data_IF_299293214574
#
_entry.id   IF_299293214574
#
_cell.length_a   1.000
_cell.length_b   1.000
_cell.length_c   1.000
_cell.angle_alpha   90.00
_cell.angle_beta   90.00
_cell.angle_gamma   90.00
#
_symmetry.space_group_name_H-M   'P 1'
#
loop_
_entity.id
_entity.type
_entity.pdbx_description
1 polymer ?
#
# COMPACT_ATOMS: atom_id res chain seq x y z
N UNK A 1 -9.12 20.51 -29.48
CA UNK A 1 -9.18 19.88 -28.13
C UNK A 1 -8.21 18.34 -28.86
N UNK A 2 -7.22 18.20 -28.29
CA UNK A 2 -6.02 17.02 -28.44
C UNK A 2 -7.44 15.92 -27.95
N UNK A 3 -7.71 14.61 -28.12
CA UNK A 3 -8.36 13.81 -27.44
C UNK A 3 -7.51 13.65 -25.99
N UNK A 4 -8.30 13.43 -24.91
CA UNK A 4 -7.25 13.29 -23.58
C UNK A 4 -7.11 11.59 -23.69
N UNK A 5 -5.62 11.56 -23.17
CA UNK A 5 -5.15 10.03 -23.72
C UNK A 5 -5.13 9.35 -22.72
N UNK A 6 -6.04 9.65 -21.43
CA UNK A 6 -6.11 8.48 -20.80
C UNK A 6 -7.82 7.74 -20.31
N UNK A 7 -7.50 6.68 -20.21
CA UNK A 7 -8.79 5.91 -19.85
C UNK A 7 -8.79 5.12 -18.30
N UNK A 8 -10.09 5.08 -17.69
CA UNK A 8 -10.17 4.48 -16.25
C UNK A 8 -10.63 3.07 -16.56
N UNK A 9 -10.56 1.69 -16.47
CA UNK A 9 -11.30 0.96 -16.50
C UNK A 9 -11.58 0.05 -14.83
N UNK A 10 -12.74 0.62 -14.38
CA UNK A 10 -13.18 0.28 -13.14
C UNK A 10 -13.93 -1.37 -12.97
N UNK A 11 -13.23 -2.12 -12.17
CA UNK A 11 -13.75 -3.51 -12.19
C UNK A 11 -14.76 -3.59 -10.46
N UNK A 12 -14.88 -2.42 -9.78
CA UNK A 12 -15.07 -2.87 -8.83
C UNK A 12 -16.68 -2.05 -8.84
N UNK A 13 -17.73 -3.25 -8.47
CA UNK A 13 -19.13 -2.97 -8.45
C UNK A 13 -19.20 -1.86 -7.80
N UNK A 14 -20.39 -0.84 -7.93
CA UNK A 14 -20.89 0.15 -7.12
C UNK A 14 -20.85 0.47 -5.80
N UNK A 15 -21.52 -0.69 -5.37
CA UNK A 15 -21.53 -1.47 -3.79
C UNK A 15 -20.64 -2.60 -3.55
N UNK A 16 -19.66 -2.60 -4.25
CA UNK A 16 -18.38 -3.33 -3.87
C UNK A 16 -17.47 -3.25 -2.66
N UNK A 17 -16.92 -2.18 -2.25
CA UNK A 17 -16.76 -1.45 -1.41
C UNK A 17 -17.57 -1.64 -0.29
N UNK A 18 -18.72 -1.57 -0.17
CA UNK A 18 -19.46 -1.69 0.86
C UNK A 18 -20.13 -2.99 1.08
N UNK A 19 -20.06 -4.01 0.82
CA UNK A 19 -20.44 -5.34 0.80
C UNK A 19 -18.84 -5.64 1.18
N UNK A 20 -18.24 -5.25 0.58
CA UNK A 20 -16.43 -5.92 1.26
C UNK A 20 -16.49 -5.08 2.41
N UNK A 21 -16.45 -4.01 3.07
CA UNK A 21 -16.86 -3.55 4.22
C UNK A 21 -17.50 -4.36 5.39
N UNK A 22 -18.66 -4.73 4.91
CA UNK A 22 -19.64 -5.50 5.46
C UNK A 22 -19.62 -6.90 5.95
N UNK A 23 -19.19 -7.01 5.22
CA UNK A 23 -17.99 -8.63 5.29
C UNK A 23 -16.55 -8.43 6.21
N UNK A 24 -15.85 -7.88 5.67
CA UNK A 24 -14.82 -7.79 6.47
C UNK A 24 -15.02 -7.26 7.96
N UNK A 25 -15.70 -6.02 8.28
CA UNK A 25 -16.02 -6.00 9.82
C UNK A 25 -16.79 -7.05 10.25
N UNK A 26 -17.99 -7.70 10.09
CA UNK A 26 -18.50 -8.93 10.58
C UNK A 26 -17.64 -10.11 10.78
N UNK A 27 -16.59 -10.37 9.97
CA UNK A 27 -15.40 -11.46 10.18
C UNK A 27 -14.72 -11.11 11.50
N UNK A 28 -14.25 -9.75 11.43
CA UNK A 28 -13.22 -9.88 12.13
C UNK A 28 -13.45 -8.98 13.79
N UNK A 29 -14.70 -8.44 14.12
CA UNK A 29 -14.78 -8.05 14.88
C UNK A 29 -16.08 -8.99 15.78
N UNK A 30 -15.79 -10.17 15.13
CA UNK A 30 -16.51 -11.36 15.78
C UNK A 30 -15.40 -12.58 16.21
N UNK A 31 -13.94 -12.04 15.63
CA UNK A 31 -13.36 -12.92 16.36
C UNK A 31 -12.48 -12.42 17.76
N UNK A 32 -11.55 -13.66 17.75
CA UNK A 32 -10.91 -13.52 19.11
C UNK A 32 -9.15 -13.64 18.97
N UNK A 33 -8.41 -13.08 18.69
CA UNK A 33 -8.12 -11.48 18.98
C UNK A 33 -9.51 -10.73 17.94
N UNK A 34 -10.07 -9.78 17.85
CA UNK A 34 -10.79 -8.69 16.92
C UNK A 34 -9.66 -8.01 16.01
N UNK A 35 -10.02 -7.70 14.84
CA UNK A 35 -9.36 -7.33 13.86
C UNK A 35 -9.95 -6.38 12.33
N UNK A 36 -9.76 -5.45 12.42
CA UNK A 36 -10.32 -4.78 10.68
C UNK A 36 -9.07 -4.67 9.94
N UNK A 37 -9.60 -4.81 8.52
CA UNK A 37 -8.10 -4.81 7.33
C UNK A 37 -7.31 -3.11 7.44
N UNK A 38 -6.81 -3.15 7.10
CA UNK A 38 -5.98 -1.62 7.04
C UNK A 38 -6.61 -1.00 5.88
N UNK A 39 -6.87 -1.38 4.77
CA UNK A 39 -7.56 -1.15 3.63
C UNK A 39 -8.62 0.05 3.78
N UNK A 40 -9.22 0.07 4.90
CA UNK A 40 -9.91 0.55 5.78
C UNK A 40 -10.03 2.17 6.17
N UNK A 41 -8.48 2.07 6.10
CA UNK A 41 -7.90 3.33 6.92
C UNK A 41 -7.97 4.34 5.59
N UNK A 42 -8.14 4.43 4.48
CA UNK A 42 -7.37 4.84 3.22
C UNK A 42 -9.29 5.53 2.45
N UNK A 43 -10.24 6.06 3.51
CA UNK A 43 -11.23 6.85 3.28
C UNK A 43 -10.47 8.15 2.60
N UNK A 44 -11.17 9.44 2.34
CA UNK A 44 -10.48 10.17 1.93
C UNK A 44 -9.64 11.39 3.16
N UNK A 45 -10.44 11.53 4.12
CA UNK A 45 -9.50 11.82 5.55
C UNK A 45 -8.53 11.18 6.20
N UNK A 46 -8.80 9.81 5.86
CA UNK A 46 -7.05 8.56 6.29
C UNK A 46 -6.14 8.89 4.78
N UNK A 47 -6.61 8.83 4.17
CA UNK A 47 -5.70 9.65 3.34
C UNK A 47 -4.98 10.92 2.93
N UNK A 48 -5.41 11.78 3.42
CA UNK A 48 -5.18 12.92 4.19
C UNK A 48 -3.71 12.93 5.10
N UNK A 49 -4.32 11.76 6.59
CA UNK A 49 -3.80 11.84 6.87
C UNK A 49 -2.19 11.18 6.81
N UNK A 50 -2.13 9.83 6.40
CA UNK A 50 -1.32 8.82 5.32
C UNK A 50 -0.36 10.46 4.92
N UNK A 51 -0.95 10.86 3.92
CA UNK A 51 0.07 11.84 3.22
C UNK A 51 0.52 13.14 4.37
N UNK A 52 -0.10 12.89 5.67
CA UNK A 52 1.24 13.34 6.89
C UNK A 52 1.71 12.86 7.43
N UNK A 53 1.33 11.67 7.63
CA UNK A 53 2.22 10.39 7.68
C UNK A 53 3.30 10.71 7.14
N UNK A 54 3.22 10.69 5.92
CA UNK A 54 4.71 10.78 4.94
C UNK A 54 5.86 11.61 5.34
N UNK A 55 5.69 12.52 5.77
CA UNK A 55 6.55 13.74 6.12
C UNK A 55 6.99 13.48 7.37
N UNK A 56 6.01 13.31 8.47
CA UNK A 56 6.95 12.64 10.10
C UNK A 56 8.17 12.97 10.28
N UNK A 57 8.78 13.84 10.90
CA UNK A 57 10.47 13.30 11.41
C UNK A 57 10.74 11.72 12.08
N UNK A 58 9.63 11.24 12.65
CA UNK A 58 9.86 9.85 13.05
C UNK A 58 9.61 8.96 11.67
N UNK A 59 8.39 8.94 10.80
CA UNK A 59 8.19 8.23 9.82
C UNK A 59 9.34 7.99 7.93
N UNK A 60 10.45 7.23 8.56
CA UNK A 60 11.53 7.27 7.64
C UNK A 60 11.08 6.82 6.66
N UNK A 61 10.12 5.38 6.30
CA UNK A 61 10.45 4.87 4.87
C UNK A 61 10.10 5.25 3.63
N UNK A 62 8.75 6.30 3.54
CA UNK A 62 8.98 7.56 2.49
C UNK A 62 10.14 8.07 1.41
N UNK A 63 10.79 8.68 2.90
CA UNK A 63 11.88 9.55 2.12
C UNK A 63 12.99 8.68 2.03
N UNK A 64 13.50 7.52 2.48
CA UNK A 64 14.33 6.48 2.35
C UNK A 64 14.15 6.38 0.97
N UNK A 65 12.86 5.53 0.75
CA UNK A 65 12.71 4.91 -0.57
C UNK A 65 13.02 6.19 -1.59
N UNK A 66 12.53 7.14 -1.37
CA UNK A 66 12.73 8.74 -2.47
C UNK A 66 14.35 8.83 -2.13
N UNK A 67 14.91 8.60 -1.47
CA UNK A 67 16.37 8.92 -1.67
C UNK A 67 16.89 8.06 -2.69
N UNK A 68 16.55 6.26 -2.17
CA UNK A 68 17.02 5.69 -2.77
C UNK A 68 16.51 5.82 -4.66
N UNK A 69 15.13 6.02 -4.84
CA UNK A 69 15.02 6.45 -6.33
C UNK A 69 15.40 7.46 -6.96
N UNK A 70 15.85 8.55 -6.46
CA UNK A 70 16.68 10.07 -6.61
C UNK A 70 17.98 9.26 -7.52
N UNK A 71 18.57 8.46 -6.43
CA UNK A 71 20.06 7.53 -6.59
C UNK A 71 19.97 6.98 -8.06
N UNK A 72 19.06 6.32 -8.36
CA UNK A 72 19.09 4.68 -9.15
C UNK A 72 18.11 4.73 -9.96
N UNK A 73 17.18 5.85 -10.13
CA UNK A 73 15.90 5.68 -11.09
C UNK A 73 16.29 5.76 -12.43
N UNK A 74 17.23 6.48 -13.06
CA UNK A 74 18.17 5.89 -14.55
C UNK A 74 18.63 4.47 -14.48
N UNK A 75 19.06 4.22 -13.39
CA UNK A 75 19.62 2.58 -13.44
C UNK A 75 18.88 1.61 -13.28
N UNK A 76 17.73 2.12 -12.78
CA UNK A 76 16.48 1.09 -12.83
C UNK A 76 15.70 1.09 -14.15
N UNK A 77 15.94 2.19 -14.92
CA UNK A 77 14.93 2.20 -15.85
C UNK A 77 15.95 1.79 -17.10
N UNK A 78 17.42 1.61 -17.28
CA UNK A 78 18.29 1.25 -17.97
C UNK A 78 17.88 -0.51 -17.93
N UNK A 79 17.95 -0.64 -16.48
CA UNK A 79 17.52 -2.46 -16.60
C UNK A 79 16.77 -3.21 -16.98
N UNK A 80 15.66 -1.99 -16.14
CA UNK A 80 14.65 -2.83 -16.78
C UNK A 80 14.22 -2.43 -18.39
N UNK A 81 14.54 -1.91 -18.57
CA UNK A 81 14.70 -1.23 -20.77
C UNK A 81 12.91 -1.63 -20.97
N UNK A 82 11.93 -0.74 -20.36
CA UNK A 82 10.60 -0.74 -20.20
C UNK A 82 10.56 0.26 -20.80
N UNK A 83 8.74 0.37 -21.19
CA UNK A 83 8.21 1.52 -22.33
C UNK A 83 7.10 1.52 -21.45
N UNK A 84 6.51 0.84 -20.55
CA UNK A 84 5.07 0.80 -19.70
C UNK A 84 5.86 0.93 -18.22
N UNK A 85 5.21 2.20 -17.78
CA UNK A 85 5.29 1.76 -15.74
C UNK A 85 4.02 1.68 -16.07
N UNK A 86 3.90 0.49 -14.71
CA UNK A 86 2.43 -0.23 -14.16
C UNK A 86 3.18 0.44 -12.52
N UNK A 87 2.06 0.95 -11.82
CA UNK A 87 2.09 1.20 -10.42
C UNK A 87 1.02 0.74 -9.59
N UNK A 88 1.42 -0.78 -8.56
CA UNK A 88 0.94 -0.97 -7.88
C UNK A 88 0.20 -0.20 -6.49
N UNK A 89 -0.69 0.75 -6.03
CA UNK A 89 -1.11 1.16 -5.36
C UNK A 89 -0.68 2.75 -5.39
N UNK A 90 -1.27 3.54 -6.35
CA UNK A 90 -0.49 4.62 -7.45
C UNK A 90 -0.52 5.94 -6.11
N UNK A 91 -1.42 6.02 -5.12
CA UNK A 91 -1.44 7.31 -4.23
C UNK A 91 -1.29 8.58 -4.75
N UNK A 92 -0.35 9.33 -4.40
CA UNK A 92 -0.43 10.45 -5.37
C UNK A 92 0.73 10.45 -6.01
N UNK A 93 1.61 10.05 -5.98
CA UNK A 93 2.87 8.75 -7.08
C UNK A 93 4.08 10.13 -7.38
N UNK A 94 4.37 10.67 -6.17
CA UNK A 94 5.61 11.42 -5.97
C UNK A 94 6.83 10.67 -6.78
N UNK A 95 6.70 9.57 -5.79
CA UNK A 95 7.95 9.07 -5.85
C UNK A 95 8.03 8.10 -7.62
N UNK A 96 6.73 7.80 -8.35
CA UNK A 96 6.57 7.58 -9.17
C UNK A 96 6.99 8.66 -10.80
N UNK A 97 7.09 9.54 -10.12
CA UNK A 97 7.26 11.00 -11.15
C UNK A 97 9.00 10.67 -11.70
N UNK A 98 9.80 10.38 -10.31
CA UNK A 98 11.32 10.06 -10.63
C UNK A 98 11.37 8.73 -11.54
N UNK A 99 10.59 7.70 -11.30
CA UNK A 99 10.94 6.37 -12.72
C UNK A 99 10.07 7.14 -13.93
N UNK A 100 9.76 7.81 -14.22
CA UNK A 100 8.51 8.32 -15.42
C UNK A 100 9.39 8.91 -16.03
N UNK A 101 9.84 10.23 -15.56
CA UNK A 101 11.30 10.87 -15.69
C UNK A 101 12.64 10.42 -16.04
N UNK A 102 12.88 9.22 -15.49
CA UNK A 102 14.19 8.27 -16.03
C UNK A 102 13.58 8.28 -17.23
N UNK A 103 12.44 7.14 -17.38
CA UNK A 103 12.05 6.52 -18.51
C UNK A 103 11.86 7.57 -19.82
N UNK A 104 11.35 8.63 -19.63
CA UNK A 104 10.78 9.67 -20.58
C UNK A 104 12.76 10.22 -20.63
N UNK A 105 13.58 10.38 -20.04
CA UNK A 105 14.68 10.62 -20.20
C UNK A 105 15.61 9.50 -21.67
N UNK A 106 15.67 8.42 -20.91
CA UNK A 106 16.19 7.14 -21.95
C UNK A 106 15.12 7.32 -23.43
N UNK A 107 14.09 7.98 -22.91
CA UNK A 107 12.75 8.07 -24.81
C UNK A 107 12.01 7.12 -24.69
N UNK A 108 12.28 6.26 -23.70
CA UNK A 108 11.49 4.48 -23.68
C UNK A 108 10.06 5.22 -23.14
N UNK A 109 9.75 5.93 -22.60
CA UNK A 109 8.54 6.16 -21.85
C UNK A 109 7.50 6.29 -22.81
N UNK A 110 6.35 5.29 -23.17
CA UNK A 110 4.95 5.30 -23.80
C UNK A 110 3.97 5.43 -22.86
N UNK A 111 3.78 3.93 -22.03
CA UNK A 111 2.56 4.26 -21.05
C UNK A 111 2.81 4.40 -19.40
N UNK A 112 1.83 4.38 -18.72
CA UNK A 112 1.87 4.83 -17.56
C UNK A 112 0.46 3.57 -17.05
N UNK A 113 0.49 2.96 -16.13
CA UNK A 113 -0.79 2.42 -16.09
C UNK A 113 -1.08 2.24 -14.10
N UNK A 114 -1.66 3.56 -13.64
CA UNK A 114 -1.95 3.53 -12.13
C UNK A 114 -3.09 2.13 -11.93
N UNK A 115 -2.54 1.45 -10.78
CA UNK A 115 -3.34 0.73 -10.41
C UNK A 115 -3.66 0.86 -9.07
N UNK A 116 -4.91 1.14 -8.38
CA UNK A 116 -5.54 1.94 -7.43
C UNK A 116 -7.28 1.33 -6.87
N UNK A 117 -7.78 1.26 -5.74
CA UNK A 117 -8.99 1.27 -5.29
C UNK A 117 -10.02 2.07 -5.12
N UNK A 118 -9.18 3.43 -5.47
CA UNK A 118 -9.85 4.68 -5.22
C UNK A 118 -10.23 5.18 -6.91
N UNK A 119 -11.12 5.06 -7.73
CA UNK A 119 -10.98 5.90 -8.95
C UNK A 119 -11.31 7.10 -9.11
N UNK A 120 -11.17 7.92 -7.84
CA UNK A 120 -11.02 9.51 -7.52
C UNK A 120 -9.63 10.23 -7.48
N UNK A 121 -8.43 8.91 -6.55
CA UNK A 121 -7.19 8.77 -6.73
C UNK A 121 -6.65 8.64 -8.03
N UNK A 122 -7.43 7.61 -8.81
CA UNK A 122 -6.79 7.48 -10.07
C UNK A 122 -6.51 8.52 -10.76
N UNK A 123 -8.14 8.88 -11.04
CA UNK A 123 -8.81 10.18 -11.84
C UNK A 123 -7.88 11.45 -11.69
N UNK A 124 -7.41 11.72 -10.85
CA UNK A 124 -6.45 12.95 -10.21
C UNK A 124 -5.55 12.67 -10.50
N UNK A 125 -4.69 11.78 -10.62
CA UNK A 125 -3.26 10.70 -10.67
C UNK A 125 -3.21 11.13 -12.14
N UNK A 126 -3.83 10.34 -13.15
CA UNK A 126 -3.96 10.63 -14.29
C UNK A 126 -4.16 12.10 -14.89
N UNK A 127 -5.25 12.57 -14.27
CA UNK A 127 -5.18 14.36 -14.94
C UNK A 127 -3.57 14.97 -14.33
N UNK A 128 -3.05 14.54 -13.48
CA UNK A 128 -1.90 15.56 -13.50
C UNK A 128 -0.59 14.94 -14.50
N UNK A 129 -0.53 13.62 -14.33
CA UNK A 129 0.57 12.85 -15.16
C UNK A 129 -0.21 13.35 -17.11
N UNK A 130 -0.80 13.38 -17.29
CA UNK A 130 -1.17 13.90 -18.92
C UNK A 130 -0.44 15.01 -18.96
N UNK A 131 -0.52 15.89 -18.17
CA UNK A 131 -0.39 17.26 -17.92
C UNK A 131 0.72 17.47 -17.78
N UNK A 132 1.81 16.40 -17.10
CA UNK A 132 3.01 16.33 -16.53
C UNK A 132 4.10 15.70 -18.10
N UNK A 133 3.62 14.92 -18.25
CA UNK A 133 4.18 13.73 -19.39
C UNK A 133 3.16 13.79 -20.89
N UNK A 134 3.33 14.84 -21.53
CA UNK A 134 2.74 14.93 -23.22
C UNK A 134 2.82 13.96 -23.85
N UNK A 135 1.98 13.12 -24.40
CA UNK A 135 2.08 11.96 -25.33
C UNK A 135 2.15 10.71 -25.01
N UNK A 136 2.11 10.52 -23.68
CA UNK A 136 2.25 9.20 -22.19
C UNK A 136 0.53 8.50 -22.50
N UNK A 137 0.65 7.63 -23.13
CA UNK A 137 -0.51 7.03 -22.79
C UNK A 137 -1.40 6.40 -21.24
N UNK A 138 -2.28 6.87 -20.77
CA UNK A 138 -2.93 6.34 -19.81
C UNK A 138 -3.59 5.43 -19.32
N UNK A 139 -3.45 4.69 -19.02
CA UNK A 139 -4.71 3.39 -18.93
C UNK A 139 -4.59 2.55 -17.04
N UNK A 140 -5.60 3.63 -16.68
CA UNK A 140 -5.80 3.16 -15.45
C UNK A 140 -6.42 1.86 -15.01
N UNK A 141 -6.26 1.21 -14.17
CA UNK A 141 -7.40 -0.01 -13.25
C UNK A 141 -7.53 0.86 -12.47
N UNK A 142 -8.81 0.87 -11.69
CA UNK A 142 -9.53 0.56 -10.91
C UNK A 142 -9.86 -0.81 -10.03
N UNK A 143 -9.36 -1.52 -9.36
CA UNK A 143 -9.47 -2.46 -8.90
C UNK A 143 -9.05 -2.66 -7.40
N UNK A 144 -9.39 -3.92 -6.78
CA UNK A 144 -8.34 -4.69 -5.55
C UNK A 144 -7.28 -5.60 -5.88
N UNK A 145 -6.16 -5.54 -5.19
CA UNK A 145 -5.07 -6.06 -5.86
C UNK A 145 -5.02 -7.78 -5.36
N UNK A 146 -5.79 -8.17 -4.54
CA UNK A 146 -6.42 -9.45 -4.32
C UNK A 146 -7.45 -10.11 -5.43
N UNK A 147 -7.37 -9.55 -6.25
CA UNK A 147 -8.94 -9.96 -7.64
C UNK A 147 -8.39 -9.45 -8.92
N UNK A 148 -7.95 -8.21 -9.29
CA UNK A 148 -8.18 -7.92 -10.45
C UNK A 148 -6.46 -7.47 -10.61
N UNK A 149 -5.52 -7.91 -10.20
CA UNK A 149 -4.25 -7.83 -10.86
C UNK A 149 -4.37 -8.41 -11.99
N UNK A 150 -5.09 -9.32 -12.78
CA UNK A 150 -5.22 -9.81 -14.04
C UNK A 150 -5.87 -8.85 -14.72
N UNK A 151 -6.32 -8.14 -14.94
CA UNK A 151 -6.94 -6.62 -15.41
C UNK A 151 -6.03 -5.79 -15.90
N UNK A 152 -4.67 -5.46 -15.51
CA UNK A 152 -3.51 -4.93 -15.69
C UNK A 152 -3.41 -5.17 -17.42
N UNK A 153 -3.07 -4.12 -17.71
CA UNK A 153 -3.18 -4.32 -19.42
C UNK A 153 -1.83 -5.04 -20.09
N UNK A 154 -1.51 -6.40 -20.46
CA UNK A 154 -0.21 -6.52 -20.70
C UNK A 154 0.01 -6.09 -22.29
N UNK A 155 0.84 -4.92 -22.22
CA UNK A 155 0.69 -4.06 -23.34
C UNK A 155 2.20 -3.32 -22.98
N UNK A 156 3.43 -4.00 -24.38
CA UNK A 156 4.69 -2.72 -24.02
C UNK A 156 5.58 -3.73 -23.26
N UNK A 157 6.46 -3.13 -23.15
CA UNK A 157 7.62 -4.11 -22.13
C UNK A 157 7.60 -3.14 -20.89
N UNK A 158 7.26 -4.12 -19.54
CA UNK A 158 6.30 -3.46 -18.00
C UNK A 158 7.41 -3.32 -17.08
N UNK A 159 7.85 -1.81 -16.74
CA UNK A 159 8.12 -2.13 -15.17
C UNK A 159 7.13 -1.79 -14.16
N UNK A 160 6.50 -3.26 -13.44
CA UNK A 160 5.53 -2.86 -12.26
C UNK A 160 6.57 -2.73 -11.18
N UNK A 161 5.85 -1.33 -10.63
CA UNK A 161 6.47 -0.96 -8.99
C UNK A 161 5.18 -1.12 -8.35
N UNK A 162 6.02 -1.72 -7.18
CA UNK A 162 5.37 -1.68 -5.93
C UNK A 162 6.22 -1.34 -4.70
N UNK A 163 5.16 0.18 -4.02
CA UNK A 163 6.27 0.78 -3.21
C UNK A 163 5.97 0.98 -2.08
N UNK A 164 6.98 1.56 -1.49
CA UNK A 164 6.52 1.91 -0.10
C UNK A 164 6.42 1.21 1.57
N UNK A 165 6.74 -0.31 0.87
CA UNK A 165 6.92 -1.58 1.71
C UNK A 165 5.47 -2.18 1.98
N UNK A 166 4.18 -1.73 0.89
CA UNK A 166 2.97 -1.76 1.25
C UNK A 166 2.61 -3.26 1.29
N UNK A 167 3.64 -4.52 0.64
CA UNK A 167 3.62 -5.73 0.50
C UNK A 167 3.84 -6.43 1.88
N UNK A 168 4.03 -5.41 2.85
CA UNK A 168 4.54 -5.81 4.06
C UNK A 168 3.14 -5.90 4.85
N UNK A 169 2.26 -5.43 4.31
CA UNK A 169 0.79 -5.27 5.06
C UNK A 169 0.13 -6.74 4.70
N UNK A 170 0.57 -7.43 3.72
CA UNK A 170 0.42 -8.97 3.75
C UNK A 170 1.40 -9.80 4.88
N UNK A 171 0.77 -10.79 5.46
CA UNK A 171 0.84 -11.52 5.95
C UNK A 171 1.58 -12.73 5.18
N UNK A 172 2.70 -13.43 5.85
CA UNK A 172 3.42 -14.48 5.00
C UNK A 172 2.65 -14.93 3.86
N UNK A 173 1.66 -15.51 4.06
CA UNK A 173 0.72 -16.56 3.19
C UNK A 173 0.33 -15.73 2.11
N UNK A 174 -0.94 -15.11 2.38
CA UNK A 174 -0.99 -13.49 1.57
C UNK A 174 -0.02 -13.17 0.57
N UNK A 175 1.53 -12.93 1.01
CA UNK A 175 1.98 -12.11 0.47
C UNK A 175 3.30 -13.00 -0.41
N UNK A 176 2.90 -14.16 -0.38
CA UNK A 176 3.48 -15.72 -1.29
C UNK A 176 2.33 -15.87 -2.43
N UNK A 177 0.69 -15.57 -2.36
CA UNK A 177 0.22 -15.63 -3.28
C UNK A 177 0.67 -14.32 -4.16
N UNK A 178 0.43 -12.97 -3.42
CA UNK A 178 0.38 -12.20 -4.38
C UNK A 178 1.45 -11.95 -4.59
N UNK A 179 2.91 -12.23 -5.00
CA UNK A 179 3.85 -12.37 -5.54
C UNK A 179 3.79 -13.35 -6.47
N UNK A 180 3.22 -14.54 -6.41
CA UNK A 180 2.84 -15.79 -7.46
C UNK A 180 1.86 -14.94 -8.30
N UNK A 181 1.02 -14.44 -8.09
CA UNK A 181 0.26 -13.19 -8.78
C UNK A 181 0.71 -12.64 -10.01
N UNK A 182 2.04 -12.01 -9.13
CA UNK A 182 2.67 -10.95 -10.17
C UNK A 182 3.19 -11.36 -10.89
N UNK A 183 4.11 -12.72 -10.42
CA UNK A 183 5.15 -13.15 -11.28
C UNK A 183 3.90 -13.68 -12.28
N UNK A 184 3.03 -14.59 -12.51
CA UNK A 184 2.13 -15.05 -13.34
C UNK A 184 2.04 -14.04 -14.44
N UNK A 185 1.81 -12.70 -14.06
CA UNK A 185 1.38 -11.34 -15.07
C UNK A 185 2.27 -11.19 -15.54
N UNK A 186 3.95 -11.53 -15.61
CA UNK A 186 4.97 -10.95 -16.13
C UNK A 186 5.34 -11.59 -17.49
N UNK A 187 5.51 -10.88 -18.48
CA UNK A 187 5.79 -11.57 -19.68
C UNK A 187 7.43 -11.67 -19.72
N UNK A 188 8.37 -12.09 -20.54
CA UNK A 188 9.70 -12.36 -20.67
C UNK A 188 10.01 -11.05 -20.89
N UNK A 189 10.74 -10.15 -20.15
CA UNK A 189 11.48 -8.90 -20.59
C UNK A 189 10.73 -7.76 -19.52
N UNK A 190 9.53 -8.52 -18.72
CA UNK A 190 9.18 -7.35 -17.62
C UNK A 190 9.64 -7.86 -16.77
N UNK A 191 9.72 -6.40 -15.67
CA UNK A 191 10.66 -6.29 -14.69
C UNK A 191 9.69 -6.25 -13.45
N UNK A 192 9.99 -6.61 -11.99
CA UNK A 192 9.19 -6.14 -10.76
C UNK A 192 10.15 -5.61 -10.06
N UNK A 193 9.44 -4.07 -9.62
CA UNK A 193 10.59 -3.10 -9.00
C UNK A 193 9.45 -3.54 -7.59
N UNK A 194 10.26 -3.86 -6.22
CA UNK A 194 9.77 -3.86 -4.82
C UNK A 194 10.02 -3.64 -4.03
N UNK A 195 9.24 -1.98 -3.42
CA UNK A 195 10.06 -1.82 -2.24
C UNK A 195 9.63 -2.69 -0.33
N UNK A 196 10.64 -2.78 -0.02
CA UNK A 196 10.90 -3.46 1.17
C UNK A 196 11.40 -2.50 2.25
N UNK A 197 10.84 -2.36 3.99
CA UNK A 197 11.53 -1.83 4.77
C UNK A 197 12.01 -2.92 5.65
N UNK A 198 13.00 -2.48 5.78
CA UNK A 198 14.19 -3.70 6.76
C UNK A 198 14.22 -3.48 8.29
N UNK A 199 14.33 -4.82 8.51
CA UNK A 199 14.58 -5.28 9.71
C UNK A 199 15.53 -4.15 10.35
N UNK A 200 15.19 -3.00 11.56
CA UNK A 200 16.38 -2.14 12.34
C UNK A 200 16.25 -1.82 13.47
N UNK A 201 16.90 -0.71 14.01
CA UNK A 201 16.41 -0.81 15.80
C UNK A 201 14.80 -0.78 16.54
N UNK A 202 14.29 -1.05 16.66
CA UNK A 202 13.40 -1.95 17.32
C UNK A 202 12.50 -0.16 17.72
N UNK A 203 13.20 0.20 18.13
CA UNK A 203 12.84 2.12 18.96
C UNK A 203 12.57 2.72 17.75
N UNK A 204 12.80 3.03 16.52
CA UNK A 204 12.62 3.29 15.28
C UNK A 204 11.87 3.08 14.96
N UNK A 205 11.44 1.92 14.76
CA UNK A 205 10.52 0.91 14.12
C UNK A 205 8.95 0.99 14.71
N UNK A 206 9.30 1.31 16.19
CA UNK A 206 7.92 1.46 16.95
C UNK A 206 7.42 3.16 16.75
N UNK A 207 8.44 3.85 16.77
CA UNK A 207 8.51 5.34 16.79
C UNK A 207 7.63 5.86 15.68
N UNK A 208 8.00 5.59 14.47
CA UNK A 208 7.82 5.51 13.17
C UNK A 208 6.03 4.90 13.06
N UNK A 209 5.53 4.39 13.65
CA UNK A 209 4.07 4.54 14.16
C UNK A 209 3.25 4.75 14.91
N UNK A 210 4.62 5.75 15.98
CA UNK A 210 3.78 6.17 17.20
C UNK A 210 4.43 7.87 17.49
N UNK A 211 4.18 8.15 16.66
CA UNK A 211 4.64 9.74 16.51
C UNK A 211 4.20 10.36 17.49
N UNK A 212 5.45 11.57 17.79
CA UNK A 212 5.26 12.62 18.81
C UNK A 212 3.86 13.70 18.83
N UNK A 213 3.60 13.56 17.67
CA UNK A 213 2.50 14.25 17.08
C UNK A 213 1.18 13.61 17.07
N UNK A 214 1.26 12.48 17.63
CA UNK A 214 -0.38 11.95 17.48
C UNK A 214 -0.68 11.27 16.21
N UNK A 215 -0.48 11.90 14.68
CA UNK A 215 -0.73 11.52 13.59
C UNK A 215 -1.50 10.26 13.58
N UNK A 216 0.01 9.17 13.44
CA UNK A 216 -0.54 7.71 12.84
C UNK A 216 -1.88 7.26 14.62
N UNK A 217 -1.97 8.14 15.71
CA UNK A 217 -3.05 7.83 16.56
C UNK A 217 -4.32 8.04 15.62
N UNK A 218 -4.82 9.68 14.95
CA UNK A 218 -5.52 9.70 14.52
C UNK A 218 -6.10 8.65 13.09
N UNK A 219 -4.52 8.63 12.78
CA UNK A 219 -4.91 7.50 11.26
C UNK A 219 -5.45 6.15 11.43
N UNK A 220 -4.88 5.59 12.31
CA UNK A 220 -4.79 4.32 13.26
C UNK A 220 -6.73 4.47 13.60
N UNK A 221 -7.23 5.27 14.67
CA UNK A 221 -8.69 5.51 15.18
C UNK A 221 -9.82 5.79 13.96
N UNK A 222 -9.03 6.29 12.36
CA UNK A 222 -10.18 6.87 11.45
C UNK A 222 -10.81 5.46 10.72
N UNK A 223 -10.51 4.38 10.89
CA UNK A 223 -10.98 3.46 10.24
C UNK A 223 -12.42 2.74 11.54
N UNK A 224 -12.20 3.66 12.10
CA UNK A 224 -13.56 3.60 13.63
C UNK A 224 -14.55 4.46 13.13
N UNK A 225 -14.04 5.52 12.46
CA UNK A 225 -14.75 6.91 12.28
C UNK A 225 -15.56 6.35 10.40
N UNK A 226 -14.97 5.46 9.71
CA UNK A 226 -15.38 4.77 8.82
C UNK A 226 -16.50 4.19 8.44
N UNK A 227 -16.34 3.00 9.94
CA UNK A 227 -17.31 2.24 10.34
C UNK A 227 -18.61 2.67 10.97
N UNK A 228 -18.14 3.77 11.52
CA UNK A 228 -19.87 4.54 11.94
C UNK A 228 -20.35 5.04 10.85
N UNK A 229 -19.42 5.73 9.82
CA UNK A 229 -20.46 6.58 9.09
C UNK A 229 -21.16 5.54 7.73
N UNK A 230 -20.20 4.29 7.87
CA UNK A 230 -20.69 3.75 6.24
C UNK A 230 -21.35 2.59 6.75
N UNK A 231 -21.44 2.20 8.16
CA UNK A 231 -22.18 0.91 8.91
C UNK A 231 -23.07 1.48 9.77
N UNK A 232 -23.47 2.77 10.16
CA UNK A 232 -24.12 2.64 10.83
C UNK A 232 -24.18 2.56 12.48
N UNK A 233 -22.52 2.53 12.78
CA UNK A 233 -21.96 2.00 14.10
C UNK A 233 -21.56 3.24 14.58
N UNK A 234 -21.66 2.77 16.12
CA UNK A 234 -21.51 3.92 17.35
C UNK A 234 -20.44 4.24 18.34
N UNK A 235 -18.91 3.41 17.72
CA UNK A 235 -17.80 3.76 17.98
C UNK A 235 -17.87 4.95 18.99
N UNK A 236 -17.07 4.96 19.96
CA UNK A 236 -16.70 6.32 20.80
C UNK A 236 -15.09 6.09 20.56
N UNK A 237 -15.14 6.79 19.70
CA UNK A 237 -13.38 6.88 19.04
C UNK A 237 -12.54 6.99 20.15
N UNK A 238 -12.59 8.35 20.85
CA UNK A 238 -11.55 9.09 21.72
C UNK A 238 -11.75 7.66 23.02
N UNK A 239 -12.93 6.55 22.89
CA UNK A 239 -12.40 5.93 24.09
C UNK A 239 -11.77 4.98 23.54
N UNK A 240 -10.53 4.58 22.40
CA UNK A 240 -10.19 3.98 22.06
C UNK A 240 -8.17 4.41 21.91
N UNK A 241 -7.50 3.59 22.59
CA UNK A 241 -6.08 4.39 22.61
C UNK A 241 -5.25 3.64 21.63
N UNK A 242 -4.81 4.13 20.98
CA UNK A 242 -3.85 3.68 19.49
C UNK A 242 -2.55 3.18 20.44
N UNK A 243 -1.65 2.10 20.04
CA UNK A 243 -1.04 1.48 20.25
C UNK A 243 -0.16 0.93 18.92
N UNK A 244 1.21 0.76 19.08
CA UNK A 244 2.16 0.27 18.36
C UNK A 244 2.97 -0.76 18.99
N UNK A 245 3.38 -1.86 18.29
CA UNK A 245 3.79 -2.95 18.69
C UNK A 245 5.01 -3.39 17.45
N UNK A 246 6.12 -3.97 18.39
CA UNK A 246 7.35 -4.60 17.61
C UNK A 246 6.94 -6.03 17.85
N UNK A 247 6.47 -6.59 16.68
CA UNK A 247 6.71 -8.35 17.29
C UNK A 247 7.57 -9.41 16.43
N UNK A 248 8.37 -9.37 17.81
CA UNK A 248 9.97 -9.62 17.56
C UNK A 248 9.82 -11.35 16.77
N UNK A 249 8.90 -11.79 17.09
CA UNK A 249 8.85 -13.46 17.09
C UNK A 249 8.41 -13.57 14.72
N UNK A 250 7.87 -12.20 14.72
CA UNK A 250 7.08 -12.40 12.89
C UNK A 250 7.75 -11.24 12.60
N UNK A 251 8.88 -10.53 12.82
CA UNK A 251 9.38 -9.67 12.80
C UNK A 251 8.62 -8.79 11.43
N UNK A 252 7.43 -8.32 12.23
CA UNK A 252 6.96 -6.96 12.31
C UNK A 252 6.37 -5.86 12.98
N UNK A 253 5.96 -4.39 12.79
CA UNK A 253 5.09 -4.34 13.33
C UNK A 253 3.78 -4.14 13.34
N UNK A 254 2.53 -4.00 14.62
CA UNK A 254 1.52 -3.82 14.83
C UNK A 254 0.98 -3.23 15.16
N UNK A 255 -0.38 -2.37 14.42
CA UNK A 255 -0.90 -1.38 15.14
C UNK A 255 -2.03 -1.95 15.88
N UNK A 256 -2.57 -1.34 16.90
CA UNK A 256 -3.83 -1.87 17.67
C UNK A 256 -4.53 -0.84 18.35
N UNK A 257 -5.97 -1.18 18.49
CA UNK A 257 -6.64 -0.48 19.01
C UNK A 257 -7.08 -0.62 20.23
N UNK A 258 -6.63 -0.29 21.50
CA UNK A 258 -7.53 -0.74 22.70
C UNK A 258 -8.10 -0.17 23.28
N UNK A 259 -9.48 -0.64 23.77
CA UNK A 259 -10.22 0.28 24.67
C UNK A 259 -10.15 0.66 25.94
N UNK A 260 -10.21 2.10 25.92
CA UNK A 260 -10.02 2.16 27.92
C UNK A 260 -11.07 2.07 28.74
N UNK A 261 -11.99 1.64 28.47
CA UNK A 261 -13.56 1.36 28.75
C UNK A 261 -14.38 0.12 28.45
N UNK A 262 -15.17 -0.75 29.32
CA UNK A 262 -16.00 -1.74 29.03
C UNK A 262 -16.88 -0.47 27.54
N UNK A 263 -17.40 -1.41 26.39
CA UNK A 263 -17.89 -0.67 25.35
C UNK A 263 -18.42 -1.51 24.75
N UNK A 264 -20.09 -1.16 24.40
CA UNK A 264 -20.57 -1.95 23.46
C UNK A 264 -21.05 -1.49 22.13
N UNK A 265 -20.57 -1.59 21.12
CA UNK A 265 -21.05 -0.82 19.96
C UNK A 265 -21.65 -1.58 18.99
N UNK A 266 -23.00 -1.09 18.94
CA UNK A 266 -23.93 -1.26 17.67
C UNK A 266 -23.67 -1.21 16.59
N UNK A 267 -23.55 -2.02 15.58
CA UNK A 267 -23.51 -1.63 14.27
C UNK A 267 -24.98 -1.92 13.16
N UNK A 268 -25.79 -0.67 12.93
CA UNK A 268 -26.97 -0.76 12.75
C UNK A 268 -26.73 -1.41 11.30
N UNK A 269 -26.37 -1.41 10.49
CA UNK A 269 -26.22 -1.97 9.09
C UNK A 269 -25.95 -3.42 9.06
N UNK A 270 -25.62 -3.86 10.30
CA UNK A 270 -25.26 -5.41 10.38
C UNK A 270 -25.98 -6.15 11.29
N UNK A 271 -27.21 -5.29 11.74
CA UNK A 271 -27.73 -5.73 13.52
C UNK A 271 -26.55 -6.77 14.05
N UNK A 272 -25.57 -5.97 14.01
CA UNK A 272 -24.32 -6.67 15.33
C UNK A 272 -24.19 -5.73 16.06
N UNK A 273 -24.36 -6.55 17.72
CA UNK A 273 -23.37 -5.75 18.96
C UNK A 273 -22.41 -6.69 19.00
N UNK A 274 -21.51 -5.69 18.98
CA UNK A 274 -19.97 -6.61 19.56
C UNK A 274 -19.77 -5.18 20.95
N UNK A 275 -19.27 -6.58 22.10
CA UNK A 275 -19.09 -5.81 23.07
C UNK A 275 -17.15 -5.50 22.96
N UNK A 276 -16.57 -5.21 23.88
CA UNK A 276 -15.11 -4.61 24.03
C UNK A 276 -15.19 -4.24 25.82
N UNK A 277 -14.51 -4.95 26.35
CA UNK A 277 -14.03 -5.48 27.81
C UNK A 277 -12.97 -4.03 27.93
N UNK A 278 -12.84 -3.42 28.76
CA UNK A 278 -11.71 -2.89 29.25
C UNK A 278 -10.30 -3.32 29.27
N UNK A 279 -9.45 -1.78 28.40
CA UNK A 279 -7.88 -2.95 27.76
C UNK A 279 -8.08 -3.89 27.00
N UNK A 280 -9.17 -4.13 26.44
CA UNK A 280 -9.38 -5.29 25.38
C UNK A 280 -8.92 -4.52 23.74
N UNK A 281 -7.98 -5.32 23.33
CA UNK A 281 -7.19 -5.02 21.92
C UNK A 281 -7.55 -5.38 20.57
N UNK A 282 -7.87 -4.38 19.75
CA UNK A 282 -8.25 -4.75 18.60
C UNK A 282 -6.94 -4.76 17.27
N UNK A 283 -6.40 -5.40 16.64
CA UNK A 283 -5.39 -5.23 15.41
C UNK A 283 -5.68 -5.13 14.38
N UNK A 284 -5.75 -3.52 13.44
CA UNK A 284 -5.47 -2.73 12.34
C UNK A 284 -4.76 -2.50 11.67
N UNK A 285 -3.69 -3.24 11.79
CA UNK A 285 -2.65 -3.09 10.74
C UNK A 285 -1.51 -4.03 11.01
N UNK A 286 -1.37 -4.73 10.34
CA UNK A 286 0.16 -5.24 10.56
C UNK A 286 1.42 -4.62 9.53
N UNK A 287 2.94 -4.64 9.61
CA UNK A 287 3.49 -3.84 8.78
C UNK A 287 4.77 -4.65 9.18
N UNK A 288 5.24 -5.79 8.24
CA UNK A 288 6.39 -6.66 8.41
C UNK A 288 7.56 -5.73 7.86
N UNK A 289 8.79 -6.31 8.57
CA UNK A 289 9.82 -5.94 7.97
C UNK A 289 10.55 -6.99 7.76
N UNK A 290 11.27 -6.64 6.60
CA UNK A 290 12.32 -7.34 5.50
C UNK A 290 13.61 -7.79 6.51
N UNK A 291 14.60 -8.41 5.89
CA UNK A 291 15.70 -8.88 5.85
C UNK A 291 16.00 -9.58 4.46
N UNK A 292 16.94 -8.68 3.90
CA UNK A 292 17.61 -9.36 2.14
C UNK A 292 17.35 -10.82 2.31
N UNK A 293 17.92 -11.86 2.61
CA UNK A 293 17.99 -12.91 2.70
C UNK A 293 16.30 -13.15 2.45
N UNK A 294 15.47 -12.76 3.01
CA UNK A 294 14.57 -13.02 2.97
C UNK A 294 13.66 -12.32 1.91
N UNK A 295 13.74 -11.54 2.00
CA UNK A 295 13.21 -10.82 -0.15
C UNK A 295 13.89 -11.51 -1.11
N UNK A 296 14.96 -12.16 -1.00
CA UNK A 296 15.78 -12.95 -1.74
C UNK A 296 15.13 -14.34 -2.41
N UNK A 297 14.50 -15.01 -1.28
CA UNK A 297 13.70 -16.43 -0.75
C UNK A 297 12.05 -16.05 -1.26
N UNK A 298 11.70 -14.99 -0.88
CA UNK A 298 10.18 -15.22 -0.91
C UNK A 298 10.02 -14.64 -2.57
N UNK A 299 10.85 -13.92 -2.98
CA UNK A 299 10.81 -13.51 -4.61
C UNK A 299 11.36 -15.01 -5.53
N UNK A 300 12.39 -15.54 -5.05
CA UNK A 300 12.77 -16.90 -6.06
C UNK A 300 11.64 -17.96 -5.56
N UNK A 301 10.90 -18.03 -4.78
CA UNK A 301 9.94 -19.41 -4.15
C UNK A 301 8.80 -18.82 -5.26
N UNK A 302 8.42 -17.51 -5.97
CA UNK A 302 7.26 -16.86 -6.67
C UNK A 302 8.13 -17.06 -8.21
N UNK A 303 8.96 -17.35 -8.22
CA UNK A 303 9.60 -17.35 -9.37
C UNK A 303 10.50 -16.28 -10.40
N UNK A 304 10.52 -15.45 -9.75
CA UNK A 304 11.32 -14.41 -9.65
C UNK A 304 12.44 -14.16 -9.06
N UNK A 305 13.66 -14.40 -10.37
CA UNK A 305 14.83 -13.96 -9.62
C UNK A 305 15.54 -12.08 -9.97
N UNK A 306 15.84 -12.18 -8.67
CA UNK A 306 16.05 -10.72 -7.90
C UNK A 306 17.67 -10.42 -9.10
N UNK A 307 17.54 -9.16 -9.69
CA UNK A 307 18.41 -8.92 -10.55
C UNK A 307 19.55 -7.60 -10.26
N UNK A 308 18.59 -6.69 -9.37
CA UNK A 308 19.74 -5.68 -8.43
C UNK A 308 19.27 -5.45 -7.01
N UNK A 309 19.69 -4.57 -6.40
CA UNK A 309 19.19 -4.40 -4.91
C UNK A 309 20.13 -3.13 -4.96
N UNK A 310 19.29 -2.07 -4.89
CA UNK A 310 19.79 -0.71 -4.00
C UNK A 310 19.28 -0.92 -2.58
N UNK A 311 19.92 -0.19 -1.59
CA UNK A 311 19.20 0.66 -0.37
C UNK A 311 19.61 1.78 -0.06
N UNK A 312 19.19 2.81 0.80
CA UNK A 312 19.35 4.23 1.24
C UNK A 312 20.66 4.16 1.93
N UNK A 313 21.34 5.13 2.43
CA UNK A 313 22.64 5.10 2.90
C UNK A 313 22.74 4.48 4.33
N UNK A 314 21.94 4.83 4.77
CA UNK A 314 21.59 3.98 6.17
C UNK A 314 20.51 2.90 6.32
N UNK A 315 20.77 1.93 4.77
CA UNK A 315 20.26 0.83 4.49
C UNK A 315 19.29 0.55 5.98
N UNK A 316 18.73 1.26 5.54
CA UNK A 316 17.10 1.28 6.40
C UNK A 316 15.60 0.92 5.39
N UNK A 317 16.19 1.24 3.95
CA UNK A 317 14.79 0.34 3.02
C UNK A 317 15.92 -0.16 1.97
N UNK A 318 14.84 -1.21 1.02
CA UNK A 318 15.22 -1.64 0.25
C UNK A 318 14.65 -2.09 -0.98
N UNK A 319 14.92 -1.64 -2.15
CA UNK A 319 14.22 -2.10 -3.67
C UNK A 319 15.37 -2.99 -4.33
N UNK A 320 14.65 -3.90 -4.22
CA UNK A 320 14.80 -4.88 -5.64
C UNK A 320 14.55 -4.73 -6.88
N UNK A 321 15.10 -4.95 -7.91
CA UNK A 321 14.33 -5.27 -9.57
C UNK A 321 14.63 -6.69 -9.16
N UNK A 322 13.39 -7.26 -9.84
CA UNK A 322 13.42 -8.26 -10.28
C UNK A 322 12.67 -8.99 -11.73
N UNK A 323 13.31 -10.30 -12.43
CA UNK A 323 12.15 -10.70 -13.07
C UNK A 323 12.13 -12.11 -13.33
N UNK A 324 11.81 -12.75 -14.16
CA UNK A 324 11.16 -14.15 -14.39
C UNK A 324 12.57 -15.23 -14.60
#
# INVERSE_FOLDING_TARGET
MTPSHWSIANYLAADAAEEALRRDVAHGLTQTPKSLPPKWFYDSAGSELFDQITRLPEYYPTRAEAQILGMHADEIAAAAGADTLVELGSGTSEKTRMLLDALRNRGSLSRFVPFDVDATVLTASAAAIEREYPGVEIAAVCGDFEEHLGKIPNVGRRLIAFLGSTIGNLTPGPRANFLATVADLLQPGDSLLLGTDLVKDTGRLIRAYDDDAGVTARFNRNVLTVVNRELGADFDVDAFQHVARWNTAEERIEMWLRSGRPQRVRIAALALDIDFAAGEEMLTEVSCKFRRSGVDAELAAAGLRRTHWWTDESADFGLSLSVL
#
